data_IF_740828326222
#
_entry.id   IF_740828326222
#
_cell.length_a   1.000
_cell.length_b   1.000
_cell.length_c   1.000
_cell.angle_alpha   90.00
_cell.angle_beta   90.00
_cell.angle_gamma   90.00
#
_symmetry.space_group_name_H-M   'P 1'
#
loop_
_entity.id
_entity.type
_entity.pdbx_description
1 polymer ?
#
# COMPACT_ATOMS: atom_id res chain seq x y z
N UNK A 1 -8.34 -17.24 -9.33
CA UNK A 1 -7.94 -15.93 -9.59
C UNK A 1 -6.67 -15.51 -8.55
N UNK A 2 -5.47 -14.99 -9.25
CA UNK A 2 -4.55 -14.26 -8.23
C UNK A 2 -4.68 -13.01 -8.41
N UNK A 3 -4.30 -12.48 -7.34
CA UNK A 3 -4.38 -11.24 -6.61
C UNK A 3 -2.63 -10.61 -6.80
N UNK A 4 -2.14 -9.54 -7.24
CA UNK A 4 -1.26 -9.27 -7.42
C UNK A 4 -1.58 -7.96 -6.40
N UNK A 5 -1.07 -7.73 -5.74
CA UNK A 5 -1.33 -5.91 -4.54
C UNK A 5 -0.17 -5.57 -5.02
N UNK A 6 0.70 -4.28 -5.59
CA UNK A 6 1.58 -2.98 -5.56
C UNK A 6 0.91 -1.79 -5.22
N UNK A 7 1.91 -1.54 -4.43
CA UNK A 7 2.26 0.24 -3.92
C UNK A 7 3.00 0.61 -5.80
N UNK A 8 2.18 1.75 -5.69
CA UNK A 8 2.78 2.99 -6.71
C UNK A 8 3.51 3.74 -6.42
N UNK A 9 5.10 3.67 -6.52
CA UNK A 9 5.59 5.27 -6.28
C UNK A 9 5.64 5.86 -7.65
N UNK A 10 6.86 6.61 -7.60
CA UNK A 10 6.55 7.94 -8.58
C UNK A 10 7.89 7.37 -9.74
N UNK A 11 8.60 6.18 -9.54
CA UNK A 11 9.78 5.65 -10.60
C UNK A 11 9.80 5.46 -12.11
N UNK A 12 8.37 5.70 -12.50
CA UNK A 12 8.22 5.63 -13.91
C UNK A 12 8.16 7.02 -14.18
N UNK A 13 7.84 8.32 -13.27
CA UNK A 13 7.97 9.66 -13.47
C UNK A 13 9.46 10.32 -13.54
N UNK A 14 10.20 9.61 -13.19
CA UNK A 14 11.83 9.77 -12.35
C UNK A 14 12.85 8.58 -13.91
N UNK A 15 11.68 7.98 -14.34
CA UNK A 15 12.50 7.09 -15.30
C UNK A 15 12.25 7.75 -16.87
N UNK A 16 11.12 8.16 -16.68
CA UNK A 16 10.34 9.33 -17.80
C UNK A 16 11.35 10.05 -18.06
N UNK A 17 11.80 10.95 -16.99
CA UNK A 17 12.36 12.23 -17.32
C UNK A 17 14.04 12.11 -17.34
N UNK A 18 14.45 11.05 -17.84
CA UNK A 18 15.59 10.83 -18.62
C UNK A 18 15.50 10.74 -19.89
N UNK A 19 13.82 10.66 -20.72
CA UNK A 19 14.08 11.03 -22.07
C UNK A 19 14.40 12.34 -22.80
N UNK A 20 14.87 12.38 -23.30
CA UNK A 20 15.11 13.72 -23.70
C UNK A 20 13.98 15.06 -24.26
N UNK A 21 12.62 14.23 -25.11
CA UNK A 21 11.73 14.87 -25.74
C UNK A 21 10.68 15.00 -24.51
N UNK A 22 10.18 14.02 -23.31
CA UNK A 22 10.01 14.47 -21.85
C UNK A 22 10.43 15.18 -21.23
N UNK A 23 11.44 15.06 -21.32
CA UNK A 23 12.95 16.02 -20.48
C UNK A 23 12.28 17.78 -20.60
N UNK A 24 12.70 17.80 -21.97
CA UNK A 24 12.51 19.33 -22.76
C UNK A 24 11.00 20.03 -22.29
N UNK A 25 10.15 19.19 -22.20
CA UNK A 25 8.68 19.42 -21.89
C UNK A 25 8.48 19.54 -20.44
N UNK A 26 9.08 18.81 -19.79
CA UNK A 26 8.75 19.36 -18.36
C UNK A 26 9.15 20.28 -17.97
N UNK A 27 10.73 20.57 -18.37
CA UNK A 27 11.30 22.10 -18.24
C UNK A 27 10.65 22.89 -18.53
N UNK A 28 10.14 23.04 -19.94
CA UNK A 28 8.84 24.06 -20.05
C UNK A 28 7.27 24.26 -19.65
N UNK A 29 7.62 23.03 -18.73
CA UNK A 29 6.14 23.37 -17.75
C UNK A 29 6.50 23.86 -16.25
N UNK A 30 7.91 23.71 -15.34
CA UNK A 30 9.01 23.80 -14.44
C UNK A 30 8.58 22.67 -13.98
N UNK A 31 8.28 21.59 -14.58
CA UNK A 31 8.13 19.81 -14.03
C UNK A 31 9.64 19.18 -13.45
N UNK A 32 10.59 19.48 -13.94
CA UNK A 32 11.65 18.99 -13.65
C UNK A 32 11.92 17.87 -12.10
N UNK A 33 11.47 18.04 -11.55
CA UNK A 33 11.45 17.30 -9.67
C UNK A 33 9.99 16.82 -9.78
N UNK A 34 9.05 16.22 -11.07
CA UNK A 34 7.69 15.95 -10.76
C UNK A 34 7.49 14.38 -9.65
N UNK A 35 8.56 13.52 -10.10
CA UNK A 35 8.57 12.41 -9.28
C UNK A 35 8.78 12.43 -7.86
N UNK A 36 9.01 13.75 -7.48
CA UNK A 36 9.47 14.12 -5.84
C UNK A 36 8.59 15.43 -5.42
N UNK A 37 7.91 15.77 -5.84
CA UNK A 37 6.80 16.42 -5.40
C UNK A 37 6.22 16.35 -4.00
N UNK A 38 5.66 16.94 -3.16
CA UNK A 38 5.17 17.04 -1.78
C UNK A 38 3.87 17.58 -2.20
N UNK A 39 2.55 16.82 -1.54
CA UNK A 39 1.15 16.85 -1.52
C UNK A 39 0.62 18.57 -1.73
N UNK A 40 1.77 18.84 -0.81
CA UNK A 40 0.94 20.51 -1.16
C UNK A 40 1.79 21.23 -2.15
N UNK A 41 2.96 20.55 -2.84
CA UNK A 41 3.43 21.55 -3.88
C UNK A 41 2.40 21.94 -4.90
N UNK A 42 2.29 23.52 -5.02
CA UNK A 42 1.45 23.93 -6.49
C UNK A 42 1.55 23.36 -7.60
N UNK A 43 3.47 23.41 -7.76
CA UNK A 43 3.45 22.49 -9.40
C UNK A 43 2.52 21.36 -9.29
N UNK A 44 1.77 20.52 -8.40
CA UNK A 44 0.70 19.34 -8.67
C UNK A 44 -0.40 19.88 -9.25
N UNK A 45 -0.74 20.71 -9.44
CA UNK A 45 -1.73 22.13 -10.60
C UNK A 45 -1.63 21.53 -11.61
N UNK A 46 -0.26 21.84 -11.88
CA UNK A 46 0.12 21.90 -13.53
C UNK A 46 0.20 20.35 -13.74
N UNK A 47 0.57 19.32 -13.05
CA UNK A 47 0.12 18.05 -13.73
C UNK A 47 -1.37 17.84 -13.52
N UNK A 48 -2.28 18.01 -13.04
CA UNK A 48 -3.76 18.16 -13.58
C UNK A 48 -3.83 18.89 -14.40
N UNK A 49 -3.64 19.95 -14.82
CA UNK A 49 -3.99 21.13 -16.33
C UNK A 49 -3.15 20.05 -17.43
N UNK A 50 -2.28 19.60 -17.61
CA UNK A 50 -1.65 18.77 -18.56
C UNK A 50 -1.84 17.59 -18.39
N UNK A 51 -2.60 16.78 -17.94
CA UNK A 51 -2.63 15.95 -17.40
C UNK A 51 -3.08 14.56 -18.09
N UNK A 52 -3.31 15.64 -19.71
CA UNK A 52 -3.98 14.09 -20.77
C UNK A 52 -2.10 13.93 -21.30
N UNK A 53 -1.86 15.24 -21.93
CA UNK A 53 -0.58 15.28 -22.13
C UNK A 53 0.52 14.18 -21.90
N UNK A 54 0.92 14.84 -20.21
CA UNK A 54 1.94 13.78 -19.77
C UNK A 54 1.02 12.60 -19.55
N UNK A 55 0.28 12.03 -19.60
CA UNK A 55 -0.35 10.70 -19.65
C UNK A 55 0.12 9.61 -20.48
N UNK A 56 -0.16 10.78 -21.64
CA UNK A 56 0.32 10.01 -23.02
C UNK A 56 2.04 10.09 -23.40
N UNK A 57 2.51 10.65 -22.97
CA UNK A 57 4.08 10.76 -22.59
C UNK A 57 4.13 9.52 -21.92
N UNK A 58 3.90 9.25 -20.94
CA UNK A 58 4.03 8.05 -19.71
C UNK A 58 3.85 6.77 -20.49
N UNK A 59 2.29 6.58 -20.98
CA UNK A 59 2.28 5.83 -22.41
C UNK A 59 3.14 5.28 -23.04
N UNK A 60 3.64 6.41 -23.89
CA UNK A 60 4.50 5.95 -25.23
C UNK A 60 5.89 5.41 -24.43
N UNK A 61 6.18 6.31 -23.62
CA UNK A 61 7.60 5.92 -22.73
C UNK A 61 7.46 4.80 -22.33
N UNK A 62 6.68 4.22 -21.77
CA UNK A 62 6.06 2.67 -21.26
C UNK A 62 6.46 1.85 -22.42
N UNK A 63 5.39 2.11 -23.31
CA UNK A 63 5.70 1.00 -24.41
C UNK A 63 6.50 0.68 -25.04
N UNK A 64 7.60 1.53 -25.14
CA UNK A 64 9.20 1.87 -25.70
C UNK A 64 10.30 0.83 -24.60
N UNK A 65 9.72 1.18 -23.27
CA UNK A 65 10.75 0.70 -21.85
C UNK A 65 10.47 -0.41 -21.74
N UNK A 66 9.18 -1.10 -21.48
CA UNK A 66 8.33 -2.08 -20.93
C UNK A 66 8.81 -2.29 -19.27
N UNK A 67 9.22 -3.51 -19.16
CA UNK A 67 9.16 -3.54 -17.72
C UNK A 67 10.37 -2.84 -17.08
N UNK A 68 11.12 -1.98 -17.73
CA UNK A 68 12.13 -1.45 -17.34
C UNK A 68 11.46 0.29 -16.97
N UNK A 69 10.44 0.22 -17.17
CA UNK A 69 9.61 2.07 -17.04
C UNK A 69 9.50 2.00 -16.02
N UNK A 70 9.33 1.24 -14.65
CA UNK A 70 9.08 1.53 -13.79
C UNK A 70 9.52 0.39 -12.50
N UNK A 71 9.90 0.57 -11.68
CA UNK A 71 9.86 -0.50 -10.23
C UNK A 71 8.51 -1.45 -10.06
N UNK A 72 7.46 -1.01 -10.43
CA UNK A 72 6.67 -1.55 -10.42
C UNK A 72 6.27 -2.56 -11.32
N UNK A 73 6.29 -1.95 -12.51
CA UNK A 73 6.55 -3.02 -13.78
C UNK A 73 7.25 -4.00 -13.91
N UNK A 74 8.55 -3.33 -13.37
CA UNK A 74 9.59 -4.92 -13.31
C UNK A 74 9.43 -5.89 -12.83
N UNK A 75 8.58 -5.11 -11.29
CA UNK A 75 8.21 -6.40 -10.21
C UNK A 75 7.46 -7.51 -10.31
N UNK A 76 5.91 -6.82 -10.93
CA UNK A 76 5.02 -7.62 -11.77
C UNK A 76 5.07 -8.45 -12.37
N UNK A 77 5.73 -8.10 -13.76
CA UNK A 77 5.40 -8.34 -14.79
C UNK A 77 6.72 -9.99 -15.06
N UNK A 78 7.60 -9.86 -13.98
CA UNK A 78 8.29 -10.99 -13.37
C UNK A 78 8.01 -11.92 -12.52
N UNK A 79 6.90 -11.32 -11.65
CA UNK A 79 6.07 -12.20 -10.77
C UNK A 79 5.61 -13.03 -11.68
N UNK A 80 4.44 -12.22 -12.62
CA UNK A 80 3.62 -13.16 -13.32
C UNK A 80 4.29 -14.11 -14.17
N UNK A 81 5.45 -14.09 -14.80
CA UNK A 81 6.25 -14.92 -15.29
C UNK A 81 6.73 -16.07 -14.31
N UNK A 82 7.52 -15.80 -13.40
CA UNK A 82 7.65 -16.63 -12.36
C UNK A 82 6.99 -17.52 -11.57
N UNK A 83 5.84 -17.18 -11.65
CA UNK A 83 4.54 -17.55 -11.03
C UNK A 83 3.77 -18.79 -11.95
N UNK A 84 4.16 -18.19 -13.56
CA UNK A 84 3.28 -18.70 -14.59
C UNK A 84 1.60 -18.11 -14.38
N UNK A 85 1.30 -17.12 -13.76
CA UNK A 85 0.47 -15.85 -13.93
C UNK A 85 -0.27 -15.38 -15.11
N UNK A 86 -1.52 -15.97 -15.83
CA UNK A 86 -1.95 -15.56 -17.11
C UNK A 86 -2.44 -13.97 -16.87
N UNK A 87 -3.01 -13.48 -18.19
CA UNK A 87 -4.06 -12.30 -17.92
C UNK A 87 -5.15 -12.52 -17.25
N UNK A 88 -5.60 -13.56 -18.00
CA UNK A 88 -7.07 -14.54 -17.91
C UNK A 88 -7.20 -14.86 -16.38
N UNK A 89 -6.20 -14.71 -15.56
CA UNK A 89 -6.39 -15.76 -14.38
C UNK A 89 -5.58 -14.36 -13.51
N UNK A 90 -5.52 -13.12 -13.48
CA UNK A 90 -4.67 -12.12 -12.78
C UNK A 90 -5.26 -10.58 -12.79
N UNK A 91 -5.79 -10.96 -11.61
CA UNK A 91 -6.51 -9.49 -10.94
C UNK A 91 -4.92 -8.48 -10.36
N UNK A 92 -4.72 -7.50 -10.87
CA UNK A 92 -3.94 -6.35 -10.49
C UNK A 92 -4.47 -5.26 -9.43
N UNK A 93 -3.97 -5.10 -8.29
CA UNK A 93 -4.38 -4.20 -7.40
C UNK A 93 -3.51 -3.54 -6.81
N UNK A 94 -3.26 -1.84 -7.40
CA UNK A 94 -2.49 -1.39 -7.49
C UNK A 94 -3.51 0.18 -6.16
N UNK A 95 -2.19 0.89 -5.67
CA UNK A 95 -2.63 1.70 -4.75
C UNK A 95 -1.61 2.68 -4.60
N UNK A 96 -2.02 3.99 -4.56
CA UNK A 96 -1.44 5.32 -4.92
C UNK A 96 -1.81 6.26 -3.58
N UNK A 97 -0.71 7.34 -3.55
CA UNK A 97 -1.16 8.38 -2.51
C UNK A 97 -1.86 9.51 -3.24
N UNK A 98 -3.03 9.84 -2.69
CA UNK A 98 -3.74 11.05 -3.23
C UNK A 98 -3.08 12.01 -3.27
N UNK A 99 -2.30 12.16 -4.33
CA UNK A 99 -1.38 13.14 -4.93
C UNK A 99 -1.70 13.26 -6.99
N UNK A 100 -1.64 14.16 -7.75
CA UNK A 100 -1.52 13.94 -8.74
C UNK A 100 -0.56 13.08 -9.36
N UNK A 101 0.57 13.84 -9.12
CA UNK A 101 1.76 12.57 -9.87
C UNK A 101 2.26 10.94 -9.68
N UNK A 102 1.80 10.58 -8.53
CA UNK A 102 1.00 8.96 -8.26
C UNK A 102 -0.12 8.93 -8.78
N UNK A 103 -1.18 9.60 -8.84
CA UNK A 103 -2.24 9.24 -9.91
C UNK A 103 -2.09 8.93 -10.93
N UNK A 104 -1.23 9.58 -11.78
CA UNK A 104 -0.94 9.73 -12.60
C UNK A 104 -0.07 8.29 -13.22
N UNK A 105 0.95 8.20 -12.40
CA UNK A 105 2.20 7.30 -12.43
C UNK A 105 1.24 5.88 -12.16
N UNK A 106 -0.60 5.57 -11.14
CA UNK A 106 -0.90 4.91 -11.26
C UNK A 106 -1.78 4.10 -12.84
N UNK A 107 -2.18 5.30 -13.12
CA UNK A 107 -2.84 5.44 -14.58
C UNK A 107 -2.21 4.70 -16.00
N UNK A 108 -0.96 5.81 -15.80
CA UNK A 108 0.08 4.98 -16.90
C UNK A 108 0.46 3.35 -16.58
N UNK A 109 0.88 3.26 -15.73
CA UNK A 109 0.72 1.71 -15.28
C UNK A 109 -0.08 0.51 -15.67
N UNK A 110 -1.50 1.31 -15.09
CA UNK A 110 -2.69 0.40 -15.26
C UNK A 110 -3.19 0.48 -16.73
N UNK A 111 -2.54 1.77 -17.76
CA UNK A 111 -2.86 1.51 -18.74
C UNK A 111 -2.48 0.31 -19.89
N UNK A 112 -0.73 0.05 -19.40
CA UNK A 112 -0.12 -0.61 -20.15
C UNK A 112 -0.41 -2.04 -19.81
N UNK A 113 -0.62 -2.05 -18.28
CA UNK A 113 -1.24 -3.85 -17.80
C UNK A 113 -2.48 -3.85 -18.70
N UNK A 114 -3.47 -3.34 -19.39
CA UNK A 114 -4.42 -3.53 -19.97
C UNK A 114 -4.46 -3.63 -21.46
N UNK A 115 -3.37 -3.17 -21.94
CA UNK A 115 -2.43 -3.19 -23.07
C UNK A 115 -1.72 -4.89 -23.17
N UNK A 116 -1.28 -5.08 -22.40
CA UNK A 116 -0.88 -6.24 -21.95
C UNK A 116 -1.75 -7.47 -21.83
N UNK A 117 -2.98 -7.08 -21.91
CA UNK A 117 -4.12 -8.00 -21.71
C UNK A 117 -4.72 -8.20 -20.29
N UNK A 118 -4.41 -7.57 -18.88
CA UNK A 118 -4.71 -8.14 -17.63
C UNK A 118 -5.87 -6.65 -18.22
N UNK A 119 -7.17 -7.56 -17.83
CA UNK A 119 -7.99 -6.81 -17.98
C UNK A 119 -8.40 -6.09 -16.68
N UNK A 120 -8.50 -6.84 -15.70
CA UNK A 120 -8.63 -6.76 -14.42
C UNK A 120 -8.02 -6.13 -13.18
N UNK A 121 -7.42 -4.74 -13.60
CA UNK A 121 -6.43 -3.79 -12.83
C UNK A 121 -7.22 -2.68 -11.83
N UNK A 122 -7.15 -2.75 -10.20
CA UNK A 122 -8.08 -1.90 -9.95
C UNK A 122 -7.14 -0.59 -9.08
N UNK A 123 -7.32 -0.06 -9.34
CA UNK A 123 -6.50 1.32 -8.51
C UNK A 123 -6.78 1.30 -7.56
N UNK A 124 -6.58 2.06 -6.14
CA UNK A 124 -7.06 2.34 -4.72
C UNK A 124 -5.89 3.54 -4.53
N UNK A 125 -7.14 4.44 -4.29
CA UNK A 125 -6.05 6.29 -3.71
C UNK A 125 -6.19 6.16 -2.27
N UNK A 126 -4.69 5.68 -1.38
CA UNK A 126 -4.90 6.65 0.31
C UNK A 126 -4.21 7.62 0.54
N UNK A 127 -5.14 8.14 1.46
CA UNK A 127 -4.39 9.03 2.06
C UNK A 127 -2.84 9.37 2.25
N UNK A 128 -1.97 10.29 2.31
CA UNK A 128 -0.51 10.11 2.56
C UNK A 128 -0.37 10.15 3.74
N UNK A 129 1.10 9.35 4.38
CA UNK A 129 1.08 9.73 5.58
C UNK A 129 2.58 10.43 5.59
N UNK A 130 2.19 11.83 5.98
CA UNK A 130 3.70 12.74 5.83
C UNK A 130 3.75 13.56 7.48
N UNK A 131 3.01 12.87 8.39
CA UNK A 131 3.28 13.43 9.67
C UNK A 131 3.41 12.16 10.79
N UNK A 132 4.03 12.31 12.45
CA UNK A 132 3.51 11.44 13.06
C UNK A 132 1.95 11.39 13.83
N UNK A 133 1.23 12.80 13.14
CA UNK A 133 0.14 13.23 13.83
C UNK A 133 -1.00 12.33 13.00
N UNK A 134 -0.88 11.98 11.24
CA UNK A 134 -1.54 11.29 11.00
C UNK A 134 -1.68 9.99 10.23
N UNK A 135 -0.23 9.47 10.87
CA UNK A 135 0.31 8.27 10.71
C UNK A 135 -0.97 6.89 11.21
N UNK A 136 -1.25 6.71 11.91
CA UNK A 136 -2.39 6.06 12.48
C UNK A 136 -3.61 6.05 11.69
N UNK A 137 -4.29 7.53 11.15
CA UNK A 137 -5.16 7.50 10.20
C UNK A 137 -4.52 6.96 8.55
N UNK A 138 -3.84 7.16 8.53
CA UNK A 138 -3.15 6.78 7.34
C UNK A 138 -3.05 5.26 7.25
N UNK A 139 -2.57 4.87 8.16
CA UNK A 139 -2.94 3.51 8.58
C UNK A 139 -4.34 2.71 8.53
N UNK A 140 -4.88 3.31 9.26
CA UNK A 140 -6.84 3.10 8.86
C UNK A 140 -7.25 3.45 7.42
N UNK A 141 -7.23 4.04 6.66
CA UNK A 141 -7.13 4.20 5.48
C UNK A 141 -6.88 3.35 4.52
N UNK A 142 -5.37 2.98 4.75
CA UNK A 142 -4.84 1.84 3.91
C UNK A 142 -5.61 0.78 4.41
N UNK A 143 -5.49 0.68 5.71
CA UNK A 143 -6.55 -1.25 5.86
C UNK A 143 -7.71 -1.03 5.32
N UNK A 144 -8.65 0.24 5.36
CA UNK A 144 -9.77 0.32 4.71
C UNK A 144 -9.95 -0.19 3.12
N UNK A 145 -9.34 0.55 3.01
CA UNK A 145 -8.93 0.04 1.04
C UNK A 145 -8.22 -0.45 0.18
N UNK A 146 -7.29 -1.28 1.34
CA UNK A 146 -6.51 -1.74 0.81
C UNK A 146 -6.69 -3.58 1.30
N UNK A 147 -6.46 -3.29 2.39
CA UNK A 147 -6.92 -4.79 3.62
C UNK A 147 -7.65 -5.28 3.38
N UNK A 148 -8.88 -4.38 3.24
CA UNK A 148 -10.51 -4.96 4.05
C UNK A 148 -10.53 -5.56 1.78
N UNK A 149 -10.03 -5.30 1.13
CA UNK A 149 -10.37 -5.87 -0.76
C UNK A 149 -9.62 -6.93 -0.52
N UNK A 150 -8.49 -7.30 0.43
CA UNK A 150 -7.60 -8.27 0.48
C UNK A 150 -8.38 -9.53 0.91
N UNK A 151 -8.92 -9.08 2.00
CA UNK A 151 -9.63 -9.94 2.67
C UNK A 151 -11.21 -10.53 2.35
N UNK A 152 -11.63 -9.98 1.49
CA UNK A 152 -12.73 -9.95 0.27
C UNK A 152 -12.18 -10.78 -0.41
N UNK A 153 -11.07 -10.56 -1.50
CA UNK A 153 -10.92 -11.91 -2.45
C UNK A 153 -10.53 -12.95 -1.42
N UNK A 154 -9.47 -12.47 -0.61
CA UNK A 154 -9.58 -13.94 -0.04
C UNK A 154 -10.60 -15.14 0.44
N UNK A 155 -11.54 -14.32 0.94
CA UNK A 155 -12.90 -14.97 1.36
C UNK A 155 -13.60 -16.01 0.47
N UNK A 156 -13.40 -14.83 -0.73
CA UNK A 156 -13.84 -16.08 -2.03
C UNK A 156 -13.04 -16.05 -2.95
N UNK A 157 -12.05 -17.20 -2.35
CA UNK A 157 -11.25 -17.91 -2.75
C UNK A 157 -10.21 -16.87 -3.59
N UNK A 158 -9.56 -16.17 -3.81
CA UNK A 158 -8.93 -16.05 -4.28
C UNK A 158 -7.25 -16.03 -3.88
N UNK A 159 -6.38 -16.34 -4.50
CA UNK A 159 -5.04 -15.77 -3.59
C UNK A 159 -4.26 -15.01 -4.09
N UNK A 160 -3.40 -14.41 -2.64
CA UNK A 160 -3.20 -13.06 -2.98
C UNK A 160 -1.36 -13.81 -3.00
N UNK A 161 -1.17 -12.27 -3.37
CA UNK A 161 0.47 -12.14 -3.59
C UNK A 161 0.55 -10.67 -3.66
N UNK A 162 2.03 -10.35 -2.66
CA UNK A 162 2.27 -8.72 -2.24
C UNK A 162 3.48 -8.49 -2.71
N UNK A 163 3.25 -7.59 -3.74
CA UNK A 163 4.67 -7.01 -4.19
C UNK A 163 5.21 -6.29 -2.94
N UNK A 164 6.69 -6.37 -2.47
CA UNK A 164 7.23 -5.09 -1.47
C UNK A 164 7.96 -4.70 -1.78
N UNK A 165 8.53 -4.75 -2.96
CA UNK A 165 9.44 -3.95 -3.90
C UNK A 165 9.32 -2.32 -3.57
N UNK A 166 8.23 -2.16 -4.42
CA UNK A 166 7.54 -0.21 -4.37
C UNK A 166 6.88 -0.49 -2.56
N UNK A 167 6.30 0.93 -2.39
CA UNK A 167 5.78 1.92 -1.23
C UNK A 167 6.97 2.25 -0.28
N UNK A 168 6.11 2.93 0.27
CA UNK A 168 7.24 3.60 1.55
C UNK A 168 7.32 1.98 3.00
N UNK A 169 8.13 2.07 3.36
CA UNK A 169 8.53 0.72 4.67
C UNK A 169 7.48 0.59 5.37
N UNK A 170 6.79 1.72 6.21
CA UNK A 170 6.15 1.47 6.58
C UNK A 170 4.65 0.92 6.15
N UNK A 171 4.60 1.46 5.24
CA UNK A 171 3.18 0.91 4.68
C UNK A 171 3.27 -0.43 4.37
N UNK A 172 4.74 -0.97 3.71
CA UNK A 172 4.77 -2.37 3.18
C UNK A 172 5.13 -3.09 4.69
N UNK A 173 5.97 -3.16 5.21
CA UNK A 173 5.69 -3.45 6.94
C UNK A 173 4.28 -3.74 6.96
N UNK A 174 2.92 -3.25 7.29
CA UNK A 174 1.97 -3.25 7.79
C UNK A 174 1.02 -4.20 7.16
N UNK A 175 0.89 -3.63 5.56
CA UNK A 175 0.40 -4.60 4.16
C UNK A 175 1.14 -6.05 4.50
N UNK A 176 2.16 -6.37 4.87
CA UNK A 176 3.18 -7.58 4.65
C UNK A 176 2.49 -8.13 5.83
N UNK A 177 2.42 -7.79 7.62
CA UNK A 177 1.39 -8.48 8.44
C UNK A 177 -0.09 -8.92 8.44
N UNK A 178 -0.69 -7.97 7.25
CA UNK A 178 -1.99 -8.50 7.35
C UNK A 178 -1.79 -9.05 5.80
N UNK A 179 -1.03 -9.92 5.26
CA UNK A 179 -0.36 -10.37 4.42
C UNK A 179 -0.51 -11.88 4.73
N UNK A 180 0.49 -12.00 5.53
CA UNK A 180 1.16 -12.95 6.44
C UNK A 180 -0.57 -13.95 7.14
N UNK A 181 -1.07 -12.83 7.78
CA UNK A 181 -2.45 -13.41 8.28
C UNK A 181 -3.25 -13.63 7.62
N UNK A 182 -3.57 -13.33 6.01
CA UNK A 182 -4.47 -13.78 4.75
C UNK A 182 -3.51 -14.82 4.27
N UNK A 183 -2.65 -15.69 4.42
CA UNK A 183 -1.76 -17.02 4.06
C UNK A 183 -1.34 -16.30 2.44
N UNK A 184 -0.83 -14.84 2.64
CA UNK A 184 -0.79 -13.97 1.05
C UNK A 184 0.64 -14.64 0.61
N UNK A 185 1.20 -14.92 -0.37
CA UNK A 185 2.77 -15.24 -1.15
C UNK A 185 3.44 -13.45 -0.93
N UNK A 186 4.66 -13.55 -0.31
CA UNK A 186 5.21 -11.94 -0.42
C UNK A 186 6.13 -12.23 -1.21
N UNK A 187 6.43 -11.34 -2.28
CA UNK A 187 7.45 -10.89 -2.95
C UNK A 187 8.29 -10.27 -3.02
N UNK A 188 9.36 -10.07 -3.26
CA UNK A 188 10.46 -8.67 -3.57
C UNK A 188 11.18 -8.90 -4.97
N UNK A 189 11.44 -7.75 -5.78
CA UNK A 189 12.31 -7.60 -6.61
C UNK A 189 13.51 -7.26 -5.96
N UNK A 190 14.78 -8.33 -6.12
CA UNK A 190 16.12 -7.65 -5.74
C UNK A 190 16.82 -7.48 -6.44
N UNK A 191 17.49 -6.72 -6.47
CA UNK A 191 18.22 -5.08 -7.26
C UNK A 191 19.40 -6.25 -7.63
N UNK A 192 20.10 -6.75 -6.70
CA UNK A 192 21.57 -7.48 -7.34
C UNK A 192 21.83 -8.68 -8.29
N UNK A 193 20.57 -9.20 -7.93
CA UNK A 193 20.07 -10.71 -8.77
C UNK A 193 18.89 -10.30 -9.95
N UNK A 194 18.31 -9.21 -9.80
CA UNK A 194 17.08 -8.56 -10.96
C UNK A 194 16.25 -9.36 -11.11
N UNK A 195 15.94 -10.37 -10.42
CA UNK A 195 15.28 -11.27 -9.99
C UNK A 195 13.85 -11.70 -9.20
N UNK A 196 12.86 -11.91 -8.88
CA UNK A 196 11.50 -12.18 -7.71
C UNK A 196 12.30 -13.34 -6.91
N UNK A 197 12.38 -12.77 -5.69
CA UNK A 197 12.34 -13.39 -4.19
C UNK A 197 11.29 -13.59 -3.91
N UNK A 198 10.93 -14.86 -3.46
CA UNK A 198 9.84 -14.81 -2.39
C UNK A 198 10.41 -14.97 -1.39
N UNK A 199 9.65 -14.22 -0.23
CA UNK A 199 10.00 -14.13 0.99
C UNK A 199 9.54 -14.55 1.89
N UNK A 200 9.78 -15.26 3.07
CA UNK A 200 9.53 -16.29 4.10
C UNK A 200 8.07 -15.45 4.15
N UNK A 201 7.34 -16.03 4.10
CA UNK A 201 5.82 -16.18 4.51
C UNK A 201 4.83 -16.95 5.05
N UNK A 202 5.68 -16.72 6.27
CA UNK A 202 4.51 -18.06 7.41
C UNK A 202 3.24 -17.30 7.44
N UNK A 203 2.11 -18.33 7.83
CA UNK A 203 0.97 -17.86 8.31
C UNK A 203 0.87 -17.72 9.67
N UNK A 204 0.10 -16.18 10.14
CA UNK A 204 0.44 -15.73 11.43
C UNK A 204 -1.19 -15.64 11.74
N UNK A 205 -1.29 -15.39 13.36
CA UNK A 205 -2.45 -14.81 14.07
C UNK A 205 -1.70 -14.17 14.75
N UNK A 206 -3.13 -13.29 15.24
CA UNK A 206 -3.03 -12.76 16.67
C UNK A 206 -3.20 -13.42 17.75
N UNK A 207 -2.32 -13.99 18.77
CA UNK A 207 -2.15 -14.78 19.53
C UNK A 207 -3.93 -14.68 20.75
N UNK A 208 -4.43 -15.65 21.14
CA UNK A 208 -5.68 -15.81 21.65
C UNK A 208 -6.00 -15.35 22.67
N UNK A 209 -4.64 -15.05 23.35
CA UNK A 209 -5.27 -13.83 24.39
C UNK A 209 -5.26 -12.61 24.37
N UNK A 210 -4.29 -11.67 23.51
CA UNK A 210 -5.06 -10.40 22.92
C UNK A 210 -5.96 -10.14 22.51
N UNK A 211 -6.66 -11.52 21.47
CA UNK A 211 -7.90 -11.29 21.14
C UNK A 211 -9.23 -10.92 22.14
N UNK A 212 -8.72 -11.79 23.18
CA UNK A 212 -9.45 -11.77 24.51
C UNK A 212 -9.36 -10.73 25.31
N UNK A 213 -8.25 -10.09 25.74
CA UNK A 213 -8.13 -8.71 26.12
C UNK A 213 -8.67 -7.54 25.52
N UNK A 214 -8.30 -7.53 24.11
CA UNK A 214 -9.05 -6.34 23.22
C UNK A 214 -10.64 -6.64 23.06
N UNK A 215 -11.08 -7.90 23.11
CA UNK A 215 -12.94 -8.24 23.15
C UNK A 215 -13.46 -7.48 23.85
N UNK A 216 -12.65 -7.38 25.32
CA UNK A 216 -13.00 -7.21 26.67
C UNK A 216 -12.61 -6.23 26.99
N UNK A 217 -11.79 -5.40 26.43
CA UNK A 217 -11.95 -3.65 26.19
C UNK A 217 -12.92 -2.89 25.54
N UNK A 218 -13.22 -3.45 24.48
CA UNK A 218 -13.92 -3.38 23.73
C UNK A 218 -15.52 -3.00 24.03
N UNK A 219 -15.84 -4.38 24.88
CA UNK A 219 -17.23 -4.33 26.02
C UNK A 219 -17.32 -3.49 26.88
N UNK A 220 -16.25 -2.88 26.99
CA UNK A 220 -16.18 -1.62 27.90
C UNK A 220 -16.07 -0.35 27.72
N UNK A 221 -16.05 -0.35 26.04
CA UNK A 221 -16.20 1.30 25.30
C UNK A 221 -14.72 0.98 24.47
N UNK A 222 -14.92 2.08 23.45
CA UNK A 222 -13.10 2.39 23.45
C UNK A 222 -12.21 3.44 23.52
N UNK A 223 -12.93 4.29 24.74
CA UNK A 223 -11.97 5.18 25.71
C UNK A 223 -12.71 4.30 27.13
N UNK A 224 -11.76 3.83 27.86
CA UNK A 224 -11.88 3.11 29.22
C UNK A 224 -11.45 3.88 30.23
N UNK A 225 -11.69 4.61 31.48
CA UNK A 225 -11.30 5.43 32.33
C UNK A 225 -10.14 3.92 33.03
N UNK A 226 -9.05 4.64 33.59
CA UNK A 226 -7.91 4.00 34.03
C UNK A 226 -8.08 3.27 34.51
N UNK A 227 -8.87 3.98 35.96
CA UNK A 227 -9.47 3.30 36.58
C UNK A 227 -10.35 2.11 37.07
N UNK A 228 -10.84 2.08 35.56
CA UNK A 228 -12.12 1.03 35.14
C UNK A 228 -11.04 0.16 34.69
N UNK A 229 -9.74 0.27 33.78
CA UNK A 229 -9.10 -0.70 33.27
C UNK A 229 -8.10 -1.27 33.81
N UNK A 230 -7.72 -0.91 34.89
CA UNK A 230 -7.06 -0.91 36.48
C UNK A 230 -7.80 -2.83 36.66
N UNK A 231 -8.86 -2.11 36.73
CA UNK A 231 -9.84 -3.52 37.50
C UNK A 231 -9.97 -4.73 37.06
N UNK A 232 -9.89 -4.54 35.89
CA UNK A 232 -9.94 -5.56 34.20
C UNK A 232 -8.82 -6.57 33.48
N UNK A 233 -7.74 -5.20 33.97
CA UNK A 233 -6.45 -5.47 33.29
C UNK A 233 -5.24 -5.28 34.51
N UNK A 234 -4.26 -5.97 34.33
CA UNK A 234 -2.69 -5.12 35.20
C UNK A 234 -2.24 -4.71 34.68
N UNK A 235 -1.38 -3.74 35.61
CA UNK A 235 -0.86 -2.50 35.42
C UNK A 235 0.24 -2.79 34.22
N UNK A 236 0.42 -4.26 34.07
CA UNK A 236 1.46 -4.70 33.41
C UNK A 236 1.07 -5.17 31.87
N UNK A 237 -0.10 -5.68 32.26
CA UNK A 237 -0.88 -5.39 30.65
C UNK A 237 -1.00 -4.10 30.02
N UNK A 238 -1.69 -3.65 30.63
CA UNK A 238 -1.74 -2.36 30.51
C UNK A 238 -0.68 -1.54 29.66
N UNK A 239 0.52 -1.98 30.44
CA UNK A 239 1.58 -1.40 29.78
C UNK A 239 2.17 -1.77 28.49
N UNK A 240 2.16 -3.09 28.30
CA UNK A 240 2.67 -3.81 27.90
C UNK A 240 1.65 -3.76 25.86
N UNK A 241 0.38 -3.63 26.60
CA UNK A 241 -0.39 -2.87 24.77
C UNK A 241 -0.09 -1.52 24.66
N UNK A 242 0.35 -0.54 25.70
CA UNK A 242 0.75 0.93 24.77
C UNK A 242 2.14 0.71 24.45
N UNK A 243 3.10 -0.35 25.02
CA UNK A 243 4.17 -0.43 24.23
C UNK A 243 4.19 -1.01 22.76
N UNK A 244 3.19 -1.94 22.50
CA UNK A 244 2.69 -2.57 21.40
C UNK A 244 1.57 -1.44 20.64
N UNK A 245 1.85 -0.35 20.99
CA UNK A 245 0.73 0.61 20.24
C UNK A 245 -0.90 0.41 19.99
N UNK A 246 -1.18 -1.02 21.06
CA UNK A 246 -2.80 -1.23 20.59
C UNK A 246 -3.47 -0.66 21.34
N UNK A 247 -3.17 0.61 22.48
CA UNK A 247 -3.87 1.15 23.40
C UNK A 247 -2.68 2.94 23.04
N UNK A 248 -3.72 4.03 23.43
CA UNK A 248 -2.68 5.05 24.34
C UNK A 248 -3.53 5.56 24.94
N UNK A 249 -2.92 6.15 26.19
CA UNK A 249 -3.05 6.61 26.92
C UNK A 249 -3.49 8.40 27.21
N UNK A 250 -4.74 8.54 27.57
CA UNK A 250 -5.24 9.95 27.87
C UNK A 250 -5.31 10.64 28.90
N UNK A 251 -5.93 11.67 29.29
CA UNK A 251 -5.92 11.97 30.84
C UNK A 251 -7.16 11.38 31.15
N UNK A 252 -6.89 10.49 31.95
CA UNK A 252 -7.45 9.99 33.17
C UNK A 252 -8.09 8.62 32.18
N UNK A 253 -7.77 8.15 30.88
CA UNK A 253 -8.44 6.86 30.28
C UNK A 253 -7.17 6.74 29.87
N UNK A 254 -7.50 4.98 29.10
CA UNK A 254 -7.14 4.32 27.92
C UNK A 254 -7.66 4.34 26.51
N UNK A 255 -7.33 4.47 25.09
CA UNK A 255 -8.28 5.02 24.06
C UNK A 255 -7.79 3.30 23.22
N UNK A 256 -8.40 2.52 23.03
CA UNK A 256 -8.12 1.84 21.80
C UNK A 256 -7.73 2.39 20.74
N UNK A 257 -6.43 2.08 19.79
CA UNK A 257 -6.65 2.47 18.63
C UNK A 257 -7.21 2.12 17.54
N UNK A 258 -7.62 3.10 16.45
CA UNK A 258 -8.27 2.33 15.10
C UNK A 258 -8.07 1.42 14.30
N UNK A 259 -6.77 1.01 14.25
CA UNK A 259 -5.99 0.59 13.34
C UNK A 259 -6.41 -1.30 14.12
N UNK A 260 -6.32 -1.02 15.63
CA UNK A 260 -6.01 -2.63 16.08
C UNK A 260 -7.11 -2.70 16.51
N UNK A 261 -8.52 -2.11 16.17
CA UNK A 261 -9.81 -2.22 15.81
C UNK A 261 -9.97 -3.19 14.90
N UNK A 262 -9.62 -2.63 13.56
CA UNK A 262 -9.32 -2.87 12.20
C UNK A 262 -9.02 -4.25 12.06
N UNK A 263 -8.03 -4.92 12.87
CA UNK A 263 -7.69 -6.11 12.16
C UNK A 263 -8.31 -7.37 13.47
N UNK A 264 -8.75 -6.76 14.56
CA UNK A 264 -9.47 -7.71 15.87
C UNK A 264 -10.73 -7.91 15.28
N UNK A 265 -11.58 -7.15 13.98
CA UNK A 265 -12.86 -7.36 13.68
C UNK A 265 -13.09 -8.63 12.35
N UNK A 266 -11.45 -8.25 12.04
CA UNK A 266 -11.51 -8.67 10.23
C UNK A 266 -10.71 -10.30 10.45
N UNK A 267 -9.90 -10.33 11.43
CA UNK A 267 -8.96 -11.58 11.56
C UNK A 267 -9.31 -12.35 12.70
#
# INVERSE_FOLDING_TARGET
MKVHLSAVGTSVLRNSSKDPKIKDRLSSLGLENWDSLSLDDKKQRIIVEYRNELLEYLKNYIRENGEKASAELSALLKAFRKFNHKPEDTKIFLYYTNSPNSELAGEAIRYYLNELGYKDVVLAEITKINSESNFYEGMVDLFDKVITKLIYWKNNGYEIFINTTSGFKSETIFISIAGLMLESTLYYLHESFNDIIILPSPPISIKPNYVKIIKRLKEEGYVVPLSRAEKILSSDIIRGLEELAIIERREGAIRLRDWSKKFIDNF
#
